data_IF_556995627936
#
_entry.id   IF_556995627936
#
_cell.length_a   1.000
_cell.length_b   1.000
_cell.length_c   1.000
_cell.angle_alpha   90.00
_cell.angle_beta   90.00
_cell.angle_gamma   90.00
#
_symmetry.space_group_name_H-M   'P 1'
#
loop_
_entity.id
_entity.type
_entity.pdbx_description
1 polymer ?
#
# COMPACT_ATOMS: atom_id res chain seq x y z
N UNK A 1 -6.61 -10.02 -0.69
CA UNK A 1 -7.68 -10.46 0.47
C UNK A 1 -7.17 -11.64 0.79
N UNK A 2 -7.13 -12.68 0.35
CA UNK A 2 -7.19 -14.14 0.49
C UNK A 2 -6.04 -14.73 1.00
N UNK A 3 -4.50 -14.30 0.41
CA UNK A 3 -3.35 -14.26 1.10
C UNK A 3 -2.89 -13.70 2.80
N UNK A 4 -3.45 -12.76 2.67
CA UNK A 4 -2.88 -12.02 4.35
C UNK A 4 -4.29 -12.72 5.30
N UNK A 5 -5.43 -13.22 4.72
CA UNK A 5 -6.22 -14.08 5.74
C UNK A 5 -5.39 -15.63 6.18
N UNK A 6 -4.85 -15.96 4.99
CA UNK A 6 -3.83 -17.43 5.44
C UNK A 6 -2.25 -16.85 6.21
N UNK A 7 -1.98 -15.68 5.60
CA UNK A 7 -0.28 -15.84 6.44
C UNK A 7 -0.82 -15.47 7.98
N UNK A 8 -2.27 -14.85 8.49
CA UNK A 8 -1.85 -14.16 10.09
C UNK A 8 -2.20 -15.18 11.10
N UNK A 9 -2.60 -16.58 10.82
CA UNK A 9 -2.76 -17.58 11.90
C UNK A 9 -0.95 -18.16 12.02
N UNK A 10 -0.49 -18.12 10.70
CA UNK A 10 1.08 -18.18 10.66
C UNK A 10 2.12 -17.68 11.42
N UNK A 11 1.84 -16.76 10.96
CA UNK A 11 2.59 -15.28 11.53
C UNK A 11 2.06 -15.13 13.18
N UNK A 12 0.99 -14.90 13.70
CA UNK A 12 0.47 -15.33 14.91
C UNK A 12 1.49 -16.24 16.28
N UNK A 13 1.52 -17.66 14.88
CA UNK A 13 1.83 -18.71 15.95
C UNK A 13 3.40 -18.40 16.07
N UNK A 14 4.00 -18.44 14.99
CA UNK A 14 5.57 -17.91 14.98
C UNK A 14 5.46 -16.70 16.04
N UNK A 15 5.28 -16.00 16.10
CA UNK A 15 5.24 -14.49 16.90
C UNK A 15 5.06 -15.16 18.53
N UNK A 16 3.97 -15.93 18.67
CA UNK A 16 3.85 -16.41 20.18
C UNK A 16 5.11 -17.49 20.61
N UNK A 17 5.82 -17.84 19.64
CA UNK A 17 6.63 -18.88 19.87
C UNK A 17 8.44 -17.79 19.87
N UNK A 18 8.07 -16.72 19.78
CA UNK A 18 9.38 -16.16 19.56
C UNK A 18 10.81 -16.41 18.43
N UNK A 19 9.46 -16.77 17.33
CA UNK A 19 10.58 -17.27 16.05
C UNK A 19 10.63 -15.99 14.48
N UNK A 20 11.70 -14.93 15.55
CA UNK A 20 12.40 -14.48 14.90
C UNK A 20 12.58 -13.99 13.43
N UNK A 21 13.42 -15.81 13.20
CA UNK A 21 13.45 -15.70 12.07
C UNK A 21 13.00 -16.00 10.64
N UNK A 22 11.39 -16.86 11.72
CA UNK A 22 10.48 -17.43 10.62
C UNK A 22 9.22 -16.01 10.32
N UNK A 23 9.28 -15.36 11.46
CA UNK A 23 8.82 -13.85 11.13
C UNK A 23 9.51 -12.96 9.96
N UNK A 24 10.73 -13.10 9.62
CA UNK A 24 11.18 -12.50 8.86
C UNK A 24 11.16 -13.19 7.24
N UNK A 25 11.25 -14.48 7.53
CA UNK A 25 10.49 -15.60 6.36
C UNK A 25 9.37 -15.42 5.81
N UNK A 26 8.83 -15.00 6.62
CA UNK A 26 7.17 -14.97 6.46
C UNK A 26 6.67 -13.40 6.17
N UNK A 27 7.53 -12.53 5.97
CA UNK A 27 7.42 -10.98 5.97
C UNK A 27 8.18 -10.92 4.26
N UNK A 28 8.95 -11.55 4.39
CA UNK A 28 9.80 -11.61 2.72
C UNK A 28 9.06 -12.32 1.71
N UNK A 29 8.59 -13.23 2.02
CA UNK A 29 7.56 -13.67 0.84
C UNK A 29 6.54 -13.54 0.96
N UNK A 30 5.66 -12.75 1.90
CA UNK A 30 4.95 -11.49 1.82
C UNK A 30 4.83 -11.22 0.85
N UNK A 31 5.94 -9.58 0.91
CA UNK A 31 6.85 -9.14 0.11
C UNK A 31 6.71 -9.17 -1.18
N UNK A 32 7.63 -10.49 -1.56
CA UNK A 32 7.94 -11.37 -2.93
C UNK A 32 6.41 -11.50 -3.72
N UNK A 33 5.21 -12.03 -2.41
CA UNK A 33 3.86 -12.47 -3.58
C UNK A 33 3.38 -11.43 -3.67
N UNK A 34 3.43 -10.44 -2.47
CA UNK A 34 2.60 -8.75 -3.33
C UNK A 34 3.17 -8.41 -4.54
N UNK A 35 4.51 -8.50 -4.70
CA UNK A 35 5.16 -8.04 -5.77
C UNK A 35 5.05 -8.85 -7.08
N UNK A 36 4.51 -9.81 -6.68
CA UNK A 36 4.11 -10.95 -8.04
C UNK A 36 2.86 -10.68 -8.19
N UNK A 37 1.63 -10.10 -7.53
CA UNK A 37 0.14 -9.82 -8.10
C UNK A 37 0.40 -8.88 -8.06
N UNK A 38 0.62 -7.69 -7.63
CA UNK A 38 0.41 -6.52 -7.56
C UNK A 38 1.44 -5.42 -8.48
N UNK A 39 2.46 -6.04 -9.40
CA UNK A 39 3.30 -5.11 -10.21
C UNK A 39 2.38 -5.60 -11.33
N UNK A 40 2.25 -6.34 -11.89
CA UNK A 40 1.37 -7.43 -12.96
C UNK A 40 0.11 -6.44 -12.99
N UNK A 41 -0.52 -6.50 -12.32
CA UNK A 41 -2.13 -6.29 -11.75
C UNK A 41 -2.01 -4.38 -12.01
N UNK A 42 -1.21 -3.88 -11.55
CA UNK A 42 -0.86 -1.86 -11.62
C UNK A 42 -0.67 -1.87 -12.89
N UNK A 43 0.45 -2.52 -13.86
CA UNK A 43 0.93 -2.38 -15.20
C UNK A 43 -0.39 -2.57 -15.90
N UNK A 44 -1.14 -3.61 -15.77
CA UNK A 44 -2.52 -3.71 -16.52
C UNK A 44 -3.49 -2.74 -16.20
N UNK A 45 -3.53 -2.02 -14.96
CA UNK A 45 -4.54 -0.93 -14.62
C UNK A 45 -3.88 0.09 -15.15
N UNK A 46 -2.54 0.68 -15.56
CA UNK A 46 -2.34 1.83 -15.98
C UNK A 46 -2.37 1.51 -17.68
N UNK A 47 -1.67 0.81 -17.84
CA UNK A 47 -2.12 0.46 -19.59
C UNK A 47 -3.64 0.86 -19.95
N UNK A 48 -4.57 0.00 -19.56
CA UNK A 48 -5.92 0.04 -19.74
C UNK A 48 -6.83 0.87 -19.21
N UNK A 49 -6.40 1.71 -18.15
CA UNK A 49 -7.07 2.88 -17.44
C UNK A 49 -7.99 3.58 -18.20
N UNK A 50 -7.20 4.03 -19.14
CA UNK A 50 -8.44 5.00 -20.40
C UNK A 50 -9.21 3.99 -20.80
N UNK A 51 -9.31 2.82 -21.69
CA UNK A 51 -10.61 1.70 -22.06
C UNK A 51 -11.48 1.53 -21.20
N UNK A 52 -10.77 1.32 -19.98
CA UNK A 52 -11.86 1.32 -18.47
C UNK A 52 -12.53 2.38 -18.38
N UNK A 53 -11.96 3.27 -18.15
CA UNK A 53 -12.76 4.56 -17.57
C UNK A 53 -13.62 4.55 -18.83
N UNK A 54 -13.41 4.51 -20.30
CA UNK A 54 -14.50 5.08 -21.12
C UNK A 54 -14.96 3.94 -21.54
N UNK A 55 -15.19 2.77 -21.06
CA UNK A 55 -16.03 2.19 -21.24
C UNK A 55 -17.47 2.04 -20.20
N UNK A 56 -16.87 1.97 -19.16
CA UNK A 56 -17.44 2.71 -17.54
C UNK A 56 -18.53 4.00 -17.81
N UNK A 57 -17.86 4.92 -17.66
CA UNK A 57 -17.99 6.64 -17.29
C UNK A 57 -18.40 7.44 -18.48
N UNK A 58 -17.74 6.56 -19.71
CA UNK A 58 -18.08 7.78 -21.27
C UNK A 58 -19.24 7.42 -21.92
N UNK A 59 -20.54 8.42 -21.04
CA UNK A 59 -21.56 8.35 -21.81
C UNK A 59 -22.61 9.44 -21.02
N UNK A 60 -23.73 9.92 -21.87
CA UNK A 60 -24.29 11.10 -21.81
C UNK A 60 -23.52 12.43 -21.42
N UNK A 61 -23.69 13.28 -20.10
CA UNK A 61 -22.85 14.37 -19.69
C UNK A 61 -21.22 14.25 -19.34
N UNK A 62 -20.59 12.51 -19.32
CA UNK A 62 -19.70 12.37 -19.51
C UNK A 62 -18.71 12.22 -20.35
N UNK A 63 -17.90 13.02 -20.72
CA UNK A 63 -17.34 13.36 -22.00
C UNK A 63 -15.77 12.74 -22.05
N UNK A 64 -14.75 12.57 -23.55
CA UNK A 64 -13.62 12.73 -23.27
C UNK A 64 -12.54 13.61 -22.64
N UNK A 65 -12.87 14.41 -22.10
CA UNK A 65 -12.14 15.08 -21.44
C UNK A 65 -12.26 14.32 -20.00
N UNK A 66 -13.20 14.35 -19.50
CA UNK A 66 -14.01 13.86 -17.83
C UNK A 66 -12.87 12.12 -18.09
N UNK A 67 -13.38 11.59 -19.05
CA UNK A 67 -12.46 10.45 -19.04
C UNK A 67 -10.90 10.63 -18.84
N UNK A 68 -10.24 11.40 -19.39
CA UNK A 68 -8.48 11.58 -19.22
C UNK A 68 -8.43 11.85 -18.08
N UNK A 69 -9.08 12.66 -17.45
CA UNK A 69 -9.22 12.96 -16.37
C UNK A 69 -9.07 12.21 -14.81
N UNK A 70 -10.13 11.03 -15.52
CA UNK A 70 -10.56 9.96 -14.40
C UNK A 70 -9.20 8.58 -14.65
N UNK A 71 -8.61 8.94 -15.64
CA UNK A 71 -8.34 7.88 -15.88
C UNK A 71 -6.39 7.86 -15.27
N UNK A 72 -6.53 9.73 -15.48
CA UNK A 72 -5.00 9.92 -14.60
C UNK A 72 -5.11 10.24 -13.21
N UNK A 73 -6.35 9.83 -12.30
CA UNK A 73 -6.91 9.17 -11.04
C UNK A 73 -6.02 8.13 -10.89
N UNK A 74 -6.94 7.20 -11.81
CA UNK A 74 -7.05 5.88 -11.81
C UNK A 74 -5.34 5.67 -11.83
N UNK A 75 -4.56 6.25 -12.52
CA UNK A 75 -3.12 5.68 -13.02
C UNK A 75 -2.43 5.89 -11.55
N UNK A 76 -2.92 6.99 -10.65
CA UNK A 76 -1.94 7.47 -9.82
C UNK A 76 -2.60 6.61 -8.40
N UNK A 77 -3.35 6.03 -8.28
CA UNK A 77 -4.15 5.37 -7.46
C UNK A 77 -3.66 3.58 -7.25
N UNK A 78 -3.47 3.50 -8.72
CA UNK A 78 -3.04 2.17 -8.84
C UNK A 78 -1.05 1.96 -8.76
N UNK A 79 -0.62 2.99 -8.87
CA UNK A 79 0.71 2.78 -7.86
C UNK A 79 1.02 2.98 -6.81
N UNK A 80 -0.71 3.15 -5.74
CA UNK A 80 -0.80 2.93 -4.57
C UNK A 80 -0.88 1.97 -4.33
N UNK A 81 -1.23 0.90 -4.33
CA UNK A 81 -1.79 -0.49 -4.62
C UNK A 81 -0.75 -1.39 -3.91
N UNK A 82 0.38 -1.35 -4.24
CA UNK A 82 1.79 -1.78 -3.53
C UNK A 82 1.70 -1.45 -2.34
N UNK A 83 2.04 -0.13 -2.26
CA UNK A 83 1.82 0.18 -0.76
C UNK A 83 1.02 -0.20 -0.19
N UNK A 84 -0.22 0.06 -0.71
CA UNK A 84 -1.47 -0.69 0.65
C UNK A 84 -1.25 -2.08 0.85
N UNK A 85 -0.77 -3.35 -0.12
CA UNK A 85 -0.58 -3.86 0.22
C UNK A 85 0.31 -4.54 1.44
N UNK A 86 1.48 -4.06 1.19
CA UNK A 86 2.33 -3.95 1.88
C UNK A 86 2.00 -3.37 3.64
N UNK A 87 1.35 -2.09 3.29
CA UNK A 87 1.11 -1.74 4.39
C UNK A 87 -0.09 -3.01 5.53
N UNK A 88 -1.06 -3.66 4.83
CA UNK A 88 -1.73 -4.49 5.26
C UNK A 88 -1.36 -5.81 6.24
N UNK A 89 0.50 -6.19 5.59
CA UNK A 89 0.91 -7.17 6.10
C UNK A 89 2.14 -6.64 7.11
N UNK A 90 2.15 -5.32 7.55
CA UNK A 90 2.69 -4.87 8.51
C UNK A 90 2.43 -4.62 9.42
N UNK A 91 1.13 -3.86 9.21
CA UNK A 91 -0.02 -3.97 10.41
C UNK A 91 -0.37 -5.41 11.22
N UNK A 92 -0.19 -6.65 10.49
CA UNK A 92 -0.73 -7.99 10.92
C UNK A 92 0.43 -8.28 11.61
N UNK A 93 1.55 -7.71 11.38
CA UNK A 93 3.28 -8.76 12.17
C UNK A 93 3.10 -7.37 13.25
N UNK A 94 2.65 -6.23 13.29
CA UNK A 94 2.38 -5.57 14.09
C UNK A 94 1.36 -5.84 15.56
N UNK A 95 0.43 -6.56 15.20
CA UNK A 95 -0.38 -7.27 16.02
C UNK A 95 -0.31 -8.05 16.29
N UNK A 96 0.37 -9.56 15.47
CA UNK A 96 0.78 -10.21 16.07
C UNK A 96 2.05 -10.51 16.98
N UNK A 97 3.15 -9.37 16.94
CA UNK A 97 3.44 -8.51 18.72
C UNK A 97 2.63 -7.91 19.49
N UNK A 98 1.82 -8.24 19.34
CA UNK A 98 0.51 -7.62 20.55
C UNK A 98 1.30 -5.61 20.94
N UNK A 99 1.62 -5.17 19.70
CA UNK A 99 2.23 -3.68 19.29
C UNK A 99 0.85 -3.00 18.64
N UNK A 100 -0.25 -2.74 19.11
CA UNK A 100 -1.45 -2.05 17.85
C UNK A 100 -0.82 -0.35 18.21
N UNK A 101 0.03 -0.23 19.40
CA UNK A 101 0.22 1.49 19.49
C UNK A 101 1.05 1.99 18.21
N UNK A 102 1.79 1.39 17.94
CA UNK A 102 2.82 2.06 16.75
C UNK A 102 1.99 2.01 15.35
N UNK A 103 1.47 1.07 14.88
CA UNK A 103 0.11 1.43 13.74
C UNK A 103 -0.39 2.58 13.61
N UNK A 104 -1.32 2.66 15.19
CA UNK A 104 -1.93 3.40 15.29
C UNK A 104 -1.26 5.10 15.29
N UNK A 105 -0.12 4.92 15.77
CA UNK A 105 0.68 6.64 15.80
C UNK A 105 1.03 7.20 14.33
N UNK A 106 1.21 5.94 13.65
CA UNK A 106 2.18 6.04 12.36
C UNK A 106 0.93 6.62 11.28
N UNK A 107 -0.35 5.25 11.34
CA UNK A 107 -1.67 6.24 10.77
C UNK A 107 -2.20 8.07 11.25
N UNK A 108 -1.97 7.66 12.71
CA UNK A 108 -2.59 9.41 13.18
C UNK A 108 -1.12 10.31 12.35
N UNK A 109 -0.40 10.42 12.78
CA UNK A 109 0.86 11.24 12.16
C UNK A 109 0.59 11.11 10.22
N UNK A 110 0.53 10.25 9.76
CA UNK A 110 0.08 10.00 7.91
C UNK A 110 -1.40 10.71 7.48
N UNK A 111 -2.14 11.19 8.74
CA UNK A 111 -3.65 11.58 8.38
C UNK A 111 -3.35 13.17 8.17
N UNK A 112 -2.27 13.54 8.94
CA UNK A 112 -1.88 15.22 8.97
C UNK A 112 -1.01 15.10 7.51
N UNK A 113 0.14 14.15 7.64
CA UNK A 113 0.85 14.35 6.64
C UNK A 113 -0.29 14.17 5.16
N UNK A 114 -1.28 13.83 4.89
CA UNK A 114 -2.25 13.37 3.60
C UNK A 114 -3.19 15.04 3.92
N UNK A 115 -3.40 15.47 4.95
CA UNK A 115 -4.34 16.45 4.51
C UNK A 115 -2.74 17.69 4.08
N UNK A 116 -1.85 17.95 4.80
CA UNK A 116 -1.16 18.92 4.07
C UNK A 116 -0.64 18.60 2.50
N UNK A 117 0.00 16.79 2.28
CA UNK A 117 -0.43 17.16 0.61
C UNK A 117 -1.60 16.92 0.01
N UNK A 118 -2.70 16.87 0.51
CA UNK A 118 -3.53 17.03 -0.47
C UNK A 118 -3.83 18.46 -1.01
N UNK A 119 -3.96 19.24 0.52
CA UNK A 119 -3.79 20.68 0.06
C UNK A 119 -3.13 21.31 -0.75
N UNK A 120 -1.43 20.84 -0.63
CA UNK A 120 -0.44 21.43 -1.70
C UNK A 120 -0.54 20.87 -2.93
N UNK A 121 -1.23 19.24 -3.19
CA UNK A 121 -1.35 19.14 -4.49
C UNK A 121 -2.53 18.96 -5.32
N UNK A 122 -4.04 19.72 -4.70
CA UNK A 122 -5.02 20.07 -5.45
C UNK A 122 -4.89 20.99 -5.74
N UNK A 123 -3.60 21.92 -5.42
CA UNK A 123 -3.66 23.08 -6.83
C UNK A 123 -3.26 23.14 -7.29
N UNK A 124 -1.86 21.95 -8.01
CA UNK A 124 -1.09 21.92 -8.56
C UNK A 124 -2.03 20.94 -9.86
N UNK A 125 -2.60 19.77 -9.49
CA UNK A 125 -2.68 18.43 -10.57
C UNK A 125 -4.17 18.32 -10.45
N UNK A 126 -5.70 19.23 -9.33
CA UNK A 126 -7.08 19.27 -9.17
C UNK A 126 -6.95 18.12 -8.48
N UNK A 127 -8.20 16.73 -8.60
CA UNK A 127 -8.60 15.59 -8.10
C UNK A 127 -7.20 14.50 -8.40
N UNK A 128 -6.42 14.73 -9.08
CA UNK A 128 -5.33 13.98 -9.53
C UNK A 128 -3.99 13.90 -8.42
N UNK A 129 -4.58 15.05 -8.16
CA UNK A 129 -3.57 15.60 -6.75
C UNK A 129 -3.89 14.58 -5.44
N UNK A 130 -4.72 14.33 -5.05
CA UNK A 130 -5.45 13.88 -3.94
C UNK A 130 -5.25 12.34 -4.26
N UNK A 131 -5.37 12.02 -5.63
CA UNK A 131 -5.23 10.46 -6.14
C UNK A 131 -3.92 9.72 -5.72
N UNK A 132 -2.70 10.96 -5.64
CA UNK A 132 -1.28 11.03 -5.99
C UNK A 132 -0.85 10.75 -4.44
N UNK A 133 -1.08 11.92 -3.49
CA UNK A 133 -1.05 12.34 -2.04
C UNK A 133 -1.58 11.18 -1.59
N UNK A 134 -2.75 10.34 -1.79
CA UNK A 134 -2.66 9.36 -1.26
C UNK A 134 -2.11 7.84 -0.89
N UNK A 135 -1.23 7.83 -2.40
CA UNK A 135 -0.68 6.95 -3.05
C UNK A 135 1.31 6.79 -2.55
N UNK A 136 1.15 8.78 -1.88
CA UNK A 136 2.01 9.07 -1.27
C UNK A 136 2.09 8.86 0.17
N UNK A 137 1.10 9.01 0.88
CA UNK A 137 0.86 8.96 2.41
C UNK A 137 1.21 7.21 2.57
N UNK A 138 0.47 6.24 1.79
CA UNK A 138 0.98 5.12 1.72
C UNK A 138 1.95 4.42 1.87
N UNK A 139 3.34 5.18 0.68
CA UNK A 139 4.39 4.56 0.79
C UNK A 139 4.68 5.42 2.24
N UNK A 140 4.80 6.54 2.56
CA UNK A 140 5.57 7.34 3.73
C UNK A 140 5.02 5.99 4.84
N UNK A 141 3.49 5.54 4.93
CA UNK A 141 3.42 4.52 6.14
C UNK A 141 4.30 3.13 5.72
N UNK A 142 4.41 2.97 4.55
CA UNK A 142 5.01 1.85 4.95
C UNK A 142 6.25 2.06 5.26
N UNK A 143 7.32 2.86 4.59
CA UNK A 143 8.45 3.43 4.91
C UNK A 143 8.91 3.52 6.93
N UNK A 144 8.13 4.09 7.37
CA UNK A 144 8.11 4.24 9.03
C UNK A 144 7.69 3.04 9.20
N UNK A 145 6.78 2.02 9.01
CA UNK A 145 6.29 0.88 9.46
C UNK A 145 7.54 -0.43 9.33
N UNK A 146 8.25 -0.29 8.28
CA UNK A 146 9.70 -0.99 7.90
C UNK A 146 10.85 -0.63 8.73
N UNK A 147 10.95 0.98 8.55
CA UNK A 147 12.08 1.65 9.77
C UNK A 147 11.95 1.09 11.07
N UNK A 148 10.34 1.02 11.71
CA UNK A 148 10.37 0.74 13.34
C UNK A 148 10.88 -1.09 13.10
N UNK A 149 10.03 -2.03 12.42
CA UNK A 149 9.82 -3.44 12.38
C UNK A 149 11.32 -4.08 12.15
N UNK A 150 12.28 -2.88 11.20
CA UNK A 150 13.86 -3.08 11.30
C UNK A 150 14.72 -2.93 12.55
N UNK A 151 14.13 -1.65 13.53
CA UNK A 151 14.84 -1.38 14.63
C UNK A 151 14.08 -2.60 15.71
N UNK A 152 13.24 -3.38 15.56
CA UNK A 152 12.34 -3.73 16.59
C UNK A 152 13.15 -5.36 16.80
N UNK A 153 13.37 -6.12 15.00
CA UNK A 153 13.55 -7.65 14.30
C UNK A 153 14.97 -7.23 14.37
N UNK A 154 15.79 -6.31 13.89
CA UNK A 154 16.78 -6.19 13.53
C UNK A 154 16.77 -6.30 11.54
N UNK A 155 18.00 -6.28 11.01
CA UNK A 155 18.17 -6.56 9.71
C UNK A 155 17.28 -7.94 9.00
N UNK A 156 16.49 -7.72 8.21
CA UNK A 156 16.21 -8.91 7.16
C UNK A 156 17.19 -8.76 6.66
N UNK A 157 17.80 -10.51 6.67
CA UNK A 157 18.80 -10.52 6.29
C UNK A 157 18.80 -10.75 4.46
N UNK A 158 19.78 -9.69 4.24
CA UNK A 158 19.67 -9.41 2.85
C UNK A 158 20.39 -10.22 1.60
N UNK A 159 20.35 -11.28 2.36
CA UNK A 159 20.63 -12.64 1.09
C UNK A 159 19.91 -13.36 0.48
N UNK A 160 18.63 -12.96 0.51
CA UNK A 160 17.58 -13.58 -0.43
C UNK A 160 16.26 -12.62 -0.69
N UNK A 161 16.72 -11.12 -0.49
CA UNK A 161 15.77 -10.41 -1.54
C UNK A 161 15.86 -10.10 -2.61
#
# INVERSE_FOLDING_TARGET
>A
MAIVTVLYPLISRQAAGDDIKGIKESFSLGIREIGYMMIPATAGLVILSYPIIKVLFERYNFGPVDTKKVAYILIFHSLGLIFFGLLMILNRIFYAFKNVKTPLKVASFSIIVNLILDWILIRFMDVGGLALSTSLVALCNVAILIIILRKKIGNFGGRRI
#
